data_IF_055930409479
#
_entry.id   IF_055930409479
#
_cell.length_a   1.000
_cell.length_b   1.000
_cell.length_c   1.000
_cell.angle_alpha   90.00
_cell.angle_beta   90.00
_cell.angle_gamma   90.00
#
_symmetry.space_group_name_H-M   'P 1'
#
loop_
_entity.id
_entity.type
_entity.pdbx_description
1 polymer ?
#
# COMPACT_ATOMS: atom_id res chain seq x y z
N UNK A 1 -30.19 12.79 29.02
CA UNK A 1 -29.25 13.98 29.13
C UNK A 1 -28.05 12.71 28.96
N UNK A 2 -27.60 12.20 29.93
CA UNK A 2 -26.62 10.91 30.21
C UNK A 2 -26.00 10.22 28.82
N UNK A 3 -26.72 9.75 28.23
CA UNK A 3 -26.69 8.80 27.36
C UNK A 3 -26.06 9.16 25.67
N UNK A 4 -26.25 10.59 25.57
CA UNK A 4 -25.74 11.23 24.45
C UNK A 4 -24.22 11.34 24.70
N UNK A 5 -23.98 12.03 26.10
CA UNK A 5 -22.05 12.03 26.31
C UNK A 5 -21.67 10.66 26.02
N UNK A 6 -21.89 9.48 26.53
CA UNK A 6 -21.10 8.21 26.43
C UNK A 6 -21.28 7.68 24.96
N UNK A 7 -22.02 8.12 24.24
CA UNK A 7 -21.91 8.06 22.46
C UNK A 7 -20.67 8.74 21.93
N UNK A 8 -20.38 10.44 22.32
CA UNK A 8 -19.88 11.19 22.00
C UNK A 8 -18.14 10.27 22.22
N UNK A 9 -18.04 10.08 23.55
CA UNK A 9 -16.90 9.28 23.92
C UNK A 9 -16.67 8.14 23.19
N UNK A 10 -17.53 7.60 23.09
CA UNK A 10 -17.16 5.92 22.53
C UNK A 10 -16.62 6.54 21.22
N UNK A 11 -17.47 7.28 20.68
CA UNK A 11 -16.85 7.90 18.95
C UNK A 11 -15.27 8.34 18.86
N UNK A 12 -15.39 9.22 19.67
CA UNK A 12 -13.72 9.52 19.68
C UNK A 12 -12.54 9.34 20.17
N UNK A 13 -13.03 8.25 20.85
CA UNK A 13 -12.22 6.91 21.31
C UNK A 13 -11.92 5.98 20.51
N UNK A 14 -12.55 5.47 19.61
CA UNK A 14 -12.54 4.76 18.23
C UNK A 14 -12.06 5.25 17.19
N UNK A 15 -12.23 6.96 17.02
CA UNK A 15 -11.81 7.65 16.22
C UNK A 15 -10.17 7.82 16.32
N UNK A 16 -9.90 7.84 17.41
CA UNK A 16 -8.16 8.07 18.13
C UNK A 16 -7.50 6.71 17.72
N UNK A 17 -8.22 6.05 17.97
CA UNK A 17 -7.96 4.30 18.04
C UNK A 17 -7.51 4.09 16.76
N UNK A 18 -8.21 4.69 15.73
CA UNK A 18 -8.21 3.96 14.31
C UNK A 18 -7.35 4.79 13.62
N UNK A 19 -6.96 6.21 14.15
CA UNK A 19 -6.09 7.02 13.67
C UNK A 19 -4.54 6.94 14.39
N UNK A 20 -4.54 6.50 16.05
CA UNK A 20 -3.22 5.98 16.61
C UNK A 20 -2.71 4.43 15.60
N UNK A 21 -3.72 3.90 15.44
CA UNK A 21 -3.34 2.25 14.49
C UNK A 21 -3.24 2.63 13.32
N UNK A 22 -3.47 3.58 12.18
CA UNK A 22 -2.81 3.75 11.11
C UNK A 22 -1.46 4.76 11.32
N UNK A 23 -1.32 5.52 11.72
CA UNK A 23 -0.05 5.65 12.03
C UNK A 23 1.14 5.32 12.25
N UNK A 24 0.90 3.86 12.80
CA UNK A 24 1.89 2.21 13.05
C UNK A 24 2.52 2.20 11.76
N UNK A 25 1.14 2.39 10.60
CA UNK A 25 1.83 1.86 9.71
C UNK A 25 2.93 2.36 8.58
N UNK A 26 3.90 1.71 8.44
CA UNK A 26 5.26 1.78 7.37
C UNK A 26 4.28 2.40 5.82
N UNK A 27 4.98 3.72 5.65
CA UNK A 27 4.54 3.67 4.06
C UNK A 27 5.38 2.53 3.26
N UNK A 28 3.71 2.67 2.35
CA UNK A 28 4.56 1.16 1.19
C UNK A 28 5.81 2.36 0.60
N UNK A 29 6.55 1.05 -0.18
CA UNK A 29 7.62 0.95 -0.57
C UNK A 29 7.58 1.57 -1.87
N UNK A 30 8.58 2.62 -2.26
CA UNK A 30 8.13 2.72 -3.68
C UNK A 30 7.75 2.41 -4.81
N UNK A 31 7.33 2.04 -6.20
CA UNK A 31 7.46 1.61 -7.11
C UNK A 31 6.70 2.38 -8.49
N UNK A 32 6.65 1.70 -9.63
CA UNK A 32 5.87 2.36 -10.91
C UNK A 32 4.43 3.14 -10.52
N UNK A 33 4.40 3.83 -10.87
CA UNK A 33 2.51 4.16 -11.10
C UNK A 33 1.98 3.34 -11.85
N UNK A 34 0.81 2.73 -10.73
CA UNK A 34 -0.32 1.74 -11.00
C UNK A 34 -1.47 3.26 -11.90
N UNK A 35 -2.20 2.64 -13.28
CA UNK A 35 -3.49 3.31 -13.37
C UNK A 35 -4.53 3.43 -12.33
N UNK A 36 -5.55 4.05 -11.97
CA UNK A 36 -6.55 4.45 -11.01
C UNK A 36 -7.73 2.93 -10.75
N UNK A 37 -7.65 2.33 -11.93
CA UNK A 37 -8.87 1.32 -12.48
C UNK A 37 -7.88 -0.21 -12.20
N UNK A 38 -6.65 -0.67 -12.86
CA UNK A 38 -6.03 -1.75 -12.81
C UNK A 38 -5.01 -1.70 -12.42
N UNK A 39 -4.34 -1.03 -11.36
CA UNK A 39 -2.66 -0.63 -11.14
C UNK A 39 -1.81 -0.89 -12.20
N UNK A 40 -1.24 -1.55 -11.61
CA UNK A 40 0.13 -1.98 -12.29
C UNK A 40 0.20 -2.99 -13.20
N UNK A 41 -1.19 -3.34 -14.18
CA UNK A 41 -1.07 -4.63 -14.88
C UNK A 41 -0.64 -4.52 -15.92
N UNK A 42 -1.20 -3.08 -16.96
CA UNK A 42 -0.70 -3.15 -17.96
C UNK A 42 1.08 -3.14 -17.92
N UNK A 43 1.74 -2.84 -16.98
CA UNK A 43 3.04 -2.53 -16.62
C UNK A 43 3.76 -3.63 -16.13
N UNK A 44 2.82 -5.18 -15.72
CA UNK A 44 3.38 -6.08 -15.65
C UNK A 44 4.05 -6.66 -16.65
N UNK A 45 5.41 -7.23 -15.99
CA UNK A 45 6.16 -8.00 -17.55
C UNK A 45 5.68 -8.88 -17.75
N UNK A 46 5.17 -9.90 -18.42
CA UNK A 46 4.91 -11.31 -18.66
C UNK A 46 5.66 -12.07 -18.67
N UNK A 47 6.68 -11.95 -19.93
CA UNK A 47 7.66 -12.77 -20.67
C UNK A 47 9.28 -12.95 -19.83
N UNK A 48 9.52 -11.79 -19.49
CA UNK A 48 10.60 -11.96 -18.59
C UNK A 48 10.86 -10.83 -17.47
N UNK A 49 9.69 -11.04 -16.51
CA UNK A 49 9.63 -10.18 -15.35
C UNK A 49 11.52 -9.96 -14.53
N UNK A 50 11.93 -10.46 -14.57
CA UNK A 50 13.34 -10.66 -13.56
C UNK A 50 13.97 -9.60 -14.25
N UNK A 51 13.97 -9.61 -15.59
CA UNK A 51 15.09 -8.55 -16.13
C UNK A 51 14.36 -6.96 -16.06
N UNK A 52 13.18 -6.62 -16.34
CA UNK A 52 12.73 -5.72 -16.09
C UNK A 52 12.41 -5.50 -14.66
N UNK A 53 12.61 -6.20 -13.09
CA UNK A 53 12.54 -6.26 -11.97
C UNK A 53 13.95 -5.70 -11.58
N UNK A 54 15.28 -6.35 -12.33
CA UNK A 54 16.43 -5.72 -12.41
C UNK A 54 16.38 -4.15 -12.42
N UNK A 55 15.50 -3.91 -13.61
CA UNK A 55 15.74 -2.18 -13.85
C UNK A 55 15.37 -1.60 -13.31
N UNK A 56 13.93 -1.79 -12.60
CA UNK A 56 12.84 -1.15 -11.43
C UNK A 56 13.69 -0.94 -10.14
N UNK A 57 14.72 -2.22 -10.07
CA UNK A 57 16.15 -1.89 -8.79
C UNK A 57 16.55 -0.74 -8.77
N UNK A 58 17.18 -0.79 -10.06
CA UNK A 58 18.09 0.53 -9.83
C UNK A 58 17.63 1.71 -9.94
N UNK A 59 16.16 1.87 -10.36
CA UNK A 59 14.89 2.81 -9.93
C UNK A 59 14.80 3.04 -8.51
N UNK A 60 14.07 2.68 -8.41
CA UNK A 60 12.88 2.10 -6.92
C UNK A 60 13.57 1.59 -5.96
N UNK A 61 15.14 0.92 -5.58
CA UNK A 61 15.94 0.03 -4.55
C UNK A 61 14.89 -1.24 -4.95
N UNK A 62 15.90 -2.07 -3.90
CA UNK A 62 15.87 -3.34 -3.71
C UNK A 62 14.53 -3.74 -3.06
N UNK A 63 13.46 -3.14 -2.81
CA UNK A 63 12.20 -3.21 -2.08
C UNK A 63 10.95 -2.72 -3.60
N UNK A 64 10.60 -3.12 -4.54
CA UNK A 64 9.35 -2.80 -5.09
C UNK A 64 8.30 -2.73 -4.87
N UNK A 65 7.07 -2.37 -4.37
CA UNK A 65 5.60 -2.26 -4.44
C UNK A 65 4.94 -2.61 -6.00
N UNK A 66 3.94 -2.95 -6.20
CA UNK A 66 3.04 -3.17 -7.35
C UNK A 66 1.65 -3.43 -7.04
N UNK A 67 0.58 -3.10 -7.63
CA UNK A 67 -1.04 -3.65 -7.07
C UNK A 67 -1.18 -4.21 -8.68
N UNK A 68 -1.59 -5.28 -9.11
CA UNK A 68 -2.66 -6.18 -10.02
C UNK A 68 -2.89 -6.87 -9.54
N UNK A 69 -4.36 -6.90 -10.93
CA UNK A 69 -5.22 -8.24 -10.33
C UNK A 69 -5.82 -8.36 -9.19
N UNK A 70 -6.05 -7.43 -8.56
CA UNK A 70 -6.63 -7.05 -7.33
C UNK A 70 -5.47 -7.41 -5.60
N UNK A 71 -4.33 -7.40 -6.25
CA UNK A 71 -3.14 -8.36 -5.72
C UNK A 71 -2.34 -7.34 -5.48
N UNK A 72 -1.92 -7.17 -4.02
CA UNK A 72 -0.68 -6.60 -3.28
C UNK A 72 0.73 -7.42 -3.69
N UNK A 73 1.84 -6.82 -4.89
CA UNK A 73 2.67 -7.49 -4.99
C UNK A 73 3.92 -6.77 -4.42
N UNK A 74 4.80 -7.65 -3.52
CA UNK A 74 6.04 -7.07 -3.36
C UNK A 74 7.25 -7.88 -4.00
N UNK A 75 7.87 -6.57 -4.52
CA UNK A 75 9.40 -7.26 -5.39
C UNK A 75 10.61 -7.24 -4.72
N UNK A 76 11.56 -8.31 -4.36
CA UNK A 76 12.35 -8.11 -3.36
C UNK A 76 13.61 -8.64 -4.25
N UNK A 77 14.43 -7.44 -4.23
CA UNK A 77 15.89 -7.83 -5.26
C UNK A 77 16.89 -7.79 -4.44
N UNK A 78 17.86 -8.53 -4.30
CA UNK A 78 19.09 -8.94 -3.17
C UNK A 78 19.85 -8.69 -3.75
#
# INVERSE_FOLDING_TARGET
MFTLGLCSCFCTLALASWAFARSWRLPLPPGPQGKFWFGNEEILPWEHPWKEFVNWSKIFGPLIYLYASGRDILIVNT
#
